data_IF_128503249382
#
_entry.id   IF_128503249382
#
_cell.length_a   1.000
_cell.length_b   1.000
_cell.length_c   1.000
_cell.angle_alpha   90.00
_cell.angle_beta   90.00
_cell.angle_gamma   90.00
#
_symmetry.space_group_name_H-M   'P 1'
#
loop_
_entity.id
_entity.type
_entity.pdbx_description
1 polymer ?
#
# COMPACT_ATOMS: atom_id res chain seq x y z
N UNK A 1 -27.98 4.90 -2.99
CA UNK A 1 -26.80 4.87 -4.01
C UNK A 1 -25.32 4.35 -3.56
N UNK A 2 -24.71 3.76 -3.87
CA UNK A 2 -23.17 3.92 -3.22
C UNK A 2 -22.43 4.98 -3.87
N UNK A 3 -21.89 6.11 -3.61
CA UNK A 3 -20.89 7.02 -4.42
C UNK A 3 -19.47 6.04 -4.54
N UNK A 4 -19.13 6.05 -5.64
CA UNK A 4 -17.52 5.71 -6.00
C UNK A 4 -16.38 6.74 -6.06
N UNK A 5 -15.60 6.72 -5.05
CA UNK A 5 -14.27 7.48 -5.10
C UNK A 5 -13.35 6.72 -5.75
N UNK A 6 -12.60 7.61 -6.08
CA UNK A 6 -11.03 6.88 -6.85
C UNK A 6 -10.17 8.29 -6.03
N UNK A 7 -9.26 7.82 -5.83
CA UNK A 7 -7.97 8.88 -5.05
C UNK A 7 -6.89 8.58 -6.25
N UNK A 8 -5.91 9.40 -6.31
CA UNK A 8 -4.93 9.61 -6.81
C UNK A 8 -3.54 9.96 -6.20
N UNK A 9 -2.78 9.56 -5.74
CA UNK A 9 -1.63 10.19 -5.19
C UNK A 9 -0.34 10.30 -5.62
N UNK A 10 0.23 11.62 -5.83
CA UNK A 10 1.34 11.91 -6.72
C UNK A 10 2.66 11.85 -5.52
N UNK A 11 3.88 11.85 -5.70
CA UNK A 11 4.67 12.08 -5.03
C UNK A 11 5.93 11.31 -5.14
N UNK A 12 7.29 10.91 -3.98
CA UNK A 12 8.08 10.97 -4.49
C UNK A 12 8.16 9.35 -3.36
N UNK A 13 8.78 8.20 -3.66
CA UNK A 13 8.92 7.17 -2.85
C UNK A 13 10.47 6.73 -2.65
N UNK A 14 10.76 6.11 -1.56
CA UNK A 14 11.96 5.65 -0.99
C UNK A 14 12.26 4.47 -0.44
N UNK A 15 12.69 3.70 -0.32
CA UNK A 15 13.34 2.35 0.28
C UNK A 15 14.04 2.98 2.19
N UNK A 16 13.68 2.45 2.39
CA UNK A 16 14.01 2.26 3.80
C UNK A 16 15.08 1.60 4.10
N UNK A 17 15.89 2.45 4.84
CA UNK A 17 17.20 1.16 4.78
C UNK A 17 16.99 0.02 5.62
N UNK A 18 16.70 1.28 7.25
CA UNK A 18 16.92 0.70 8.33
C UNK A 18 15.16 0.04 8.35
N UNK A 19 14.81 -1.08 8.18
CA UNK A 19 13.30 -1.42 8.38
C UNK A 19 13.08 -2.70 9.39
N UNK A 20 13.66 -2.92 9.98
CA UNK A 20 13.90 -4.27 11.24
C UNK A 20 12.61 -4.23 12.47
N UNK A 21 12.30 -2.76 12.42
CA UNK A 21 11.08 -2.33 13.01
C UNK A 21 10.07 -2.62 12.83
N UNK A 22 9.83 -2.28 11.87
CA UNK A 22 8.69 -2.49 10.85
C UNK A 22 8.03 -4.16 10.51
N UNK A 23 9.34 -4.54 10.30
CA UNK A 23 9.01 -6.50 10.22
C UNK A 23 8.34 -6.59 11.86
N UNK A 24 9.57 -6.22 12.63
CA UNK A 24 8.70 -6.94 14.16
C UNK A 24 7.04 -6.11 15.03
N UNK A 25 6.93 -5.41 14.27
CA UNK A 25 5.50 -5.31 13.98
C UNK A 25 3.84 -6.10 13.47
N UNK A 26 4.58 -6.57 12.60
CA UNK A 26 4.17 -7.70 11.74
C UNK A 26 3.61 -8.84 13.05
N UNK A 27 2.51 -9.40 12.62
CA UNK A 27 1.67 -10.47 13.49
C UNK A 27 2.64 -11.92 12.70
N UNK A 28 2.70 -13.03 13.33
CA UNK A 28 2.99 -14.38 13.43
C UNK A 28 2.94 -15.02 11.68
N UNK A 29 1.72 -14.64 11.88
CA UNK A 29 0.74 -14.91 10.32
C UNK A 29 1.75 -14.30 9.51
N UNK A 30 1.50 -12.93 9.42
CA UNK A 30 2.06 -11.88 8.12
C UNK A 30 3.50 -12.37 8.07
N UNK A 31 4.58 -12.56 8.96
CA UNK A 31 5.43 -12.60 9.06
C UNK A 31 5.79 -14.42 8.23
N UNK A 32 5.02 -15.20 8.49
CA UNK A 32 4.92 -16.67 8.16
C UNK A 32 4.73 -16.63 6.87
N UNK A 33 4.03 -15.79 6.12
CA UNK A 33 3.68 -15.41 4.85
C UNK A 33 4.54 -15.53 3.41
N UNK A 34 5.84 -14.34 4.78
CA UNK A 34 6.57 -14.46 3.33
C UNK A 34 7.91 -15.35 3.04
N UNK A 35 7.61 -16.52 3.80
CA UNK A 35 8.23 -17.77 3.23
C UNK A 35 7.44 -18.82 3.28
N UNK A 36 6.37 -18.97 3.00
CA UNK A 36 5.29 -19.61 1.87
C UNK A 36 5.38 -20.09 0.24
N UNK A 37 6.23 -19.01 0.00
CA UNK A 37 6.98 -19.07 -1.53
C UNK A 37 7.48 -17.94 -2.38
N UNK A 38 8.05 -18.09 -3.39
CA UNK A 38 9.03 -17.03 -3.78
C UNK A 38 8.37 -16.67 -4.47
N UNK A 39 8.37 -15.05 -4.36
CA UNK A 39 7.42 -13.70 -5.06
C UNK A 39 7.58 -13.98 -6.59
N UNK A 40 6.83 -13.86 -7.35
CA UNK A 40 6.57 -13.96 -9.09
C UNK A 40 7.22 -15.45 -9.34
N UNK A 41 7.42 -16.26 -8.50
CA UNK A 41 7.18 -17.83 -8.87
C UNK A 41 5.89 -18.53 -9.09
N UNK A 42 6.16 -19.53 -10.12
CA UNK A 42 5.01 -20.10 -10.42
C UNK A 42 4.57 -21.35 -8.87
N UNK A 43 3.03 -21.30 -8.90
CA UNK A 43 2.25 -21.50 -7.97
C UNK A 43 2.85 -23.51 -7.85
N UNK A 44 3.64 -23.78 -6.62
CA UNK A 44 3.43 -25.08 -6.70
C UNK A 44 2.21 -26.02 -6.15
N UNK A 45 1.09 -26.71 -6.68
CA UNK A 45 0.20 -27.11 -5.45
C UNK A 45 0.26 -27.89 -4.68
N UNK A 46 1.46 -28.87 -4.84
CA UNK A 46 2.11 -29.98 -3.98
C UNK A 46 2.39 -29.04 -2.70
N UNK A 47 3.04 -27.77 -2.92
CA UNK A 47 3.61 -27.23 -1.10
C UNK A 47 3.04 -25.94 -0.90
N UNK A 48 2.09 -25.24 -1.58
CA UNK A 48 1.34 -24.79 -1.16
C UNK A 48 0.15 -24.99 -0.01
N UNK A 49 -0.45 -26.49 0.18
CA UNK A 49 -1.47 -26.98 0.94
C UNK A 49 -0.81 -26.69 2.82
N UNK A 50 0.44 -26.39 2.49
CA UNK A 50 1.07 -26.30 4.14
C UNK A 50 1.23 -24.65 4.43
N UNK A 51 0.46 -24.40 4.69
CA UNK A 51 0.52 -22.38 5.21
C UNK A 51 0.50 -22.60 6.76
N UNK A 52 1.91 -22.88 7.13
CA UNK A 52 2.06 -22.80 8.80
C UNK A 52 2.52 -21.42 9.18
N UNK A 53 2.37 -21.40 10.14
CA UNK A 53 2.20 -19.94 11.28
C UNK A 53 3.65 -20.57 11.75
N UNK A 54 4.48 -20.29 11.96
CA UNK A 54 6.02 -20.27 12.96
C UNK A 54 6.03 -18.92 13.63
N UNK A 55 6.86 -19.33 14.79
CA UNK A 55 7.10 -18.14 15.81
C UNK A 55 8.79 -17.46 15.30
N UNK A 56 9.21 -16.59 15.89
CA UNK A 56 10.72 -16.24 15.77
C UNK A 56 11.09 -16.34 14.47
N UNK A 57 10.20 -15.86 13.24
CA UNK A 57 10.93 -15.77 12.40
C UNK A 57 12.22 -14.56 11.78
N UNK A 58 13.16 -14.71 11.22
CA UNK A 58 14.07 -13.76 11.36
C UNK A 58 13.04 -13.08 9.98
N UNK A 59 13.52 -12.17 9.36
CA UNK A 59 13.25 -10.67 8.28
C UNK A 59 13.60 -11.74 7.45
N UNK A 60 12.50 -11.96 6.56
CA UNK A 60 12.76 -11.84 5.12
C UNK A 60 13.46 -10.80 4.20
N UNK A 61 14.55 -11.71 3.22
CA UNK A 61 15.48 -10.75 2.64
C UNK A 61 14.31 -9.95 1.33
N UNK A 62 13.02 -10.63 1.32
CA UNK A 62 11.62 -10.27 0.27
C UNK A 62 11.91 -8.59 1.05
N UNK A 63 11.54 -8.36 2.37
CA UNK A 63 10.68 -7.55 3.19
C UNK A 63 11.36 -6.08 2.98
N UNK A 64 10.55 -5.57 2.11
CA UNK A 64 10.89 -4.18 1.76
C UNK A 64 9.71 -2.90 2.80
N UNK A 65 10.34 -2.03 2.82
CA UNK A 65 9.33 -1.02 3.24
C UNK A 65 9.74 0.31 2.52
N UNK A 66 8.71 0.91 2.34
CA UNK A 66 8.52 2.28 0.81
C UNK A 66 8.03 3.13 1.98
N UNK A 67 8.79 4.60 1.74
CA UNK A 67 8.21 5.99 2.48
C UNK A 67 7.82 6.14 1.21
N UNK A 68 6.23 6.74 1.22
CA UNK A 68 5.96 7.65 0.25
C UNK A 68 5.48 8.78 0.62
N UNK A 69 6.74 9.87 0.29
CA UNK A 69 6.06 11.30 0.33
C UNK A 69 5.23 11.48 -0.66
N UNK A 70 3.64 11.95 -0.13
CA UNK A 70 2.89 13.00 -0.85
C UNK A 70 3.20 13.96 -1.45
N UNK A 71 2.86 14.64 -2.19
CA UNK A 71 2.67 16.02 -3.21
C UNK A 71 1.79 16.23 -3.64
N UNK A 72 0.49 15.17 -3.90
CA UNK A 72 -0.79 15.80 -4.41
C UNK A 72 -1.20 14.76 -3.75
N UNK A 73 -3.23 14.80 -3.62
CA UNK A 73 -3.95 13.84 -3.79
C UNK A 73 -4.70 14.59 -4.62
N UNK A 74 -5.42 13.66 -5.30
CA UNK A 74 -6.43 13.88 -6.13
C UNK A 74 -7.48 12.87 -6.29
N UNK A 75 -9.00 13.20 -5.62
CA UNK A 75 -9.98 12.72 -5.41
C UNK A 75 -10.96 13.06 -6.67
N UNK A 76 -11.72 11.92 -7.17
CA UNK A 76 -12.84 12.19 -7.93
C UNK A 76 -14.04 11.13 -7.26
N UNK A 77 -15.18 12.14 -6.97
CA UNK A 77 -16.45 11.32 -6.51
C UNK A 77 -17.14 11.23 -7.42
N UNK A 78 -17.57 9.97 -7.99
CA UNK A 78 -18.56 9.61 -9.17
C UNK A 78 -19.84 9.55 -8.59
N UNK A 79 -20.52 10.84 -8.30
CA UNK A 79 -21.79 11.14 -8.09
C UNK A 79 -22.62 11.46 -9.68
N UNK A 80 -24.06 11.12 -9.06
CA UNK A 80 -25.05 11.90 -9.95
C UNK A 80 -25.42 13.26 -9.18
N UNK A 81 -26.29 14.04 -10.18
CA UNK A 81 -26.18 14.75 -11.77
C UNK A 81 -24.79 14.87 -12.10
N UNK A 82 -23.47 15.11 -11.40
CA UNK A 82 -22.71 15.61 -11.71
C UNK A 82 -21.37 14.61 -10.70
N UNK A 83 -20.50 14.43 -11.59
CA UNK A 83 -19.05 14.19 -10.46
C UNK A 83 -18.40 15.54 -10.33
N UNK A 84 -17.34 14.98 -8.99
CA UNK A 84 -17.21 16.01 -8.81
C UNK A 84 -15.76 15.70 -8.27
N UNK A 85 -14.56 16.43 -8.54
CA UNK A 85 -13.52 16.27 -8.35
C UNK A 85 -12.44 17.41 -7.53
N UNK A 86 -11.59 17.09 -6.44
CA UNK A 86 -10.94 18.29 -5.74
C UNK A 86 -9.02 17.89 -5.91
N UNK A 87 -8.76 18.63 -5.66
CA UNK A 87 -7.16 18.55 -5.47
C UNK A 87 -6.67 19.16 -4.32
N UNK A 88 -5.58 18.58 -3.36
CA UNK A 88 -4.80 19.23 -2.64
C UNK A 88 -3.63 19.09 -3.21
N UNK A 89 -2.51 20.36 -2.96
CA UNK A 89 -1.09 19.69 -3.20
C UNK A 89 -0.62 20.48 -1.98
N UNK A 90 0.90 19.83 -1.99
CA UNK A 90 1.37 20.04 -0.52
C UNK A 90 2.23 22.02 -0.69
N UNK A 91 2.78 22.29 -2.03
CA UNK A 91 2.37 23.33 -2.27
C UNK A 91 2.14 24.74 -1.92
N UNK A 92 0.91 24.30 -1.98
CA UNK A 92 -0.52 25.22 -1.04
C UNK A 92 -0.94 24.74 -0.21
N UNK A 93 -0.30 24.33 0.37
CA UNK A 93 -0.47 23.87 2.36
C UNK A 93 -1.60 22.80 1.83
N UNK A 94 -2.22 22.37 1.61
CA UNK A 94 -3.16 21.17 1.49
C UNK A 94 -4.70 21.78 1.27
N UNK A 95 -4.32 23.08 0.91
CA UNK A 95 -5.82 23.76 0.91
C UNK A 95 -6.40 23.10 -0.62
N UNK A 96 -7.54 22.86 -0.12
CA UNK A 96 -8.33 21.71 -0.46
C UNK A 96 -9.05 22.66 -1.74
N UNK A 97 -9.37 22.02 -3.13
CA UNK A 97 -9.59 23.24 -4.62
C UNK A 97 -10.32 22.00 -4.96
N UNK A 98 -12.07 22.75 -5.30
CA UNK A 98 -12.58 22.00 -6.32
C UNK A 98 -12.02 22.28 -7.75
N UNK A 99 -11.93 21.43 -8.67
CA UNK A 99 -11.32 21.49 -9.72
C UNK A 99 -12.50 21.05 -10.75
N UNK A 100 -12.44 20.85 -12.16
CA UNK A 100 -13.46 20.12 -12.93
C UNK A 100 -13.10 18.66 -13.16
N UNK A 101 -14.03 17.67 -13.05
CA UNK A 101 -13.87 16.24 -13.48
C UNK A 101 -13.68 15.92 -14.56
#
# INVERSE_FOLDING_TARGET
>A
MKTKSQYRFKGKIRELSDNNNYWDLLSEKSKSSWFWGSPGKKINPKVQSNHEILSNLPKSKNFVVLNFEIDSVDLLKLEQPVHKRYLWEKIKKWEKVEINP
#
